data_IF_362872187588
#
_entry.id   IF_362872187588
#
_cell.length_a   1.000
_cell.length_b   1.000
_cell.length_c   1.000
_cell.angle_alpha   90.00
_cell.angle_beta   90.00
_cell.angle_gamma   90.00
#
_symmetry.space_group_name_H-M   'P 1'
#
loop_
_entity.id
_entity.type
_entity.pdbx_description
1 polymer ?
#
# COMPACT_ATOMS: atom_id res chain seq x y z
N UNK A 1 19.71 -46.60 31.06
CA UNK A 1 19.95 -45.21 30.37
C UNK A 1 19.63 -45.40 29.01
N UNK A 2 18.50 -45.17 29.14
CA UNK A 2 17.56 -45.03 27.69
C UNK A 2 18.07 -43.22 26.80
N UNK A 3 18.90 -43.51 25.87
CA UNK A 3 19.03 -42.77 24.68
C UNK A 3 17.75 -42.10 23.93
N UNK A 4 17.38 -40.99 24.26
CA UNK A 4 15.78 -40.50 23.73
C UNK A 4 16.45 -39.79 22.53
N UNK A 5 16.00 -40.67 21.63
CA UNK A 5 16.54 -40.48 19.95
C UNK A 5 15.32 -39.06 19.85
N UNK A 6 16.32 -37.53 19.32
CA UNK A 6 15.65 -36.28 18.84
C UNK A 6 15.26 -37.02 17.40
N UNK A 7 14.19 -37.43 16.85
CA UNK A 7 13.94 -37.07 15.72
C UNK A 7 13.49 -35.41 14.99
N UNK A 8 14.54 -35.11 14.89
CA UNK A 8 14.45 -33.90 13.87
C UNK A 8 13.65 -34.13 12.50
N UNK A 9 12.34 -33.74 12.73
CA UNK A 9 11.41 -33.33 11.55
C UNK A 9 11.81 -32.88 10.81
N UNK A 10 12.58 -32.93 9.40
CA UNK A 10 12.92 -32.41 8.17
C UNK A 10 11.51 -31.69 7.84
N UNK A 11 11.24 -30.56 7.47
CA UNK A 11 9.98 -29.87 7.47
C UNK A 11 10.42 -29.81 5.47
N UNK A 12 9.27 -30.59 5.13
CA UNK A 12 9.48 -30.59 3.44
C UNK A 12 8.98 -29.24 2.56
N UNK A 13 10.18 -28.56 2.29
CA UNK A 13 9.97 -27.37 1.85
C UNK A 13 9.29 -27.87 0.04
N UNK A 14 8.27 -27.60 -0.17
CA UNK A 14 7.70 -28.42 -0.86
C UNK A 14 7.24 -27.57 -2.42
N UNK A 15 7.98 -26.39 -1.91
CA UNK A 15 8.34 -25.41 -3.16
C UNK A 15 9.07 -24.39 -3.54
N UNK A 16 9.90 -23.56 -4.01
CA UNK A 16 10.23 -22.73 -4.03
C UNK A 16 9.91 -21.41 -5.01
N UNK A 17 9.93 -20.29 -4.20
CA UNK A 17 9.12 -19.17 -5.53
C UNK A 17 10.18 -18.61 -5.70
N UNK A 18 9.83 -18.07 -7.20
CA UNK A 18 11.27 -16.95 -7.81
C UNK A 18 9.67 -15.71 -8.24
N UNK A 19 9.93 -14.65 -8.17
CA UNK A 19 9.68 -13.57 -7.96
C UNK A 19 10.24 -12.70 -9.39
N UNK A 20 9.52 -12.30 -10.48
CA UNK A 20 9.96 -11.27 -11.66
C UNK A 20 9.42 -9.89 -11.04
N UNK A 21 10.59 -9.07 -11.44
CA UNK A 21 10.78 -7.67 -11.34
C UNK A 21 8.98 -6.91 -11.41
N UNK A 22 8.56 -7.93 -12.73
CA UNK A 22 6.74 -6.88 -12.84
C UNK A 22 5.65 -7.38 -12.06
N UNK A 23 6.18 -8.17 -10.71
CA UNK A 23 4.89 -8.35 -10.01
C UNK A 23 5.39 -7.58 -9.09
N UNK A 24 6.55 -7.15 -8.49
CA UNK A 24 7.20 -6.02 -7.54
C UNK A 24 6.71 -4.67 -8.63
N UNK A 25 6.88 -4.30 -9.70
CA UNK A 25 6.07 -3.50 -9.87
C UNK A 25 4.83 -2.88 -10.46
N UNK A 26 4.03 -3.97 -9.87
CA UNK A 26 2.52 -4.12 -10.60
C UNK A 26 2.24 -3.52 -8.70
N UNK A 27 2.85 -3.90 -7.86
CA UNK A 27 2.37 -2.98 -6.56
C UNK A 27 2.08 -1.50 -6.74
N UNK A 28 2.60 -0.74 -7.64
CA UNK A 28 2.11 0.59 -8.06
C UNK A 28 1.27 0.83 -9.18
N UNK A 29 1.12 -0.20 -9.56
CA UNK A 29 0.32 -0.14 -10.68
C UNK A 29 -1.15 -0.43 -10.37
N UNK A 30 -1.73 -1.18 -9.39
CA UNK A 30 -2.64 -1.99 -9.20
C UNK A 30 -3.46 -0.69 -7.82
N UNK A 31 -4.86 -0.59 -8.76
CA UNK A 31 -5.71 0.43 -7.64
C UNK A 31 -6.74 -0.68 -6.60
N UNK A 32 -5.92 -1.80 -6.33
CA UNK A 32 -6.80 -2.99 -5.70
C UNK A 32 -6.39 -2.68 -4.13
N UNK A 33 -7.12 -3.32 -2.87
CA UNK A 33 -6.93 -3.45 -1.74
C UNK A 33 -6.21 -3.94 -1.08
N UNK A 34 -6.17 -5.59 -2.01
CA UNK A 34 -5.15 -6.80 -1.88
C UNK A 34 -4.10 -6.75 -2.35
N UNK A 35 -3.76 -5.49 -2.53
CA UNK A 35 -2.14 -5.67 -2.95
C UNK A 35 -1.45 -5.82 -2.12
N UNK A 36 -1.76 -4.72 -0.76
CA UNK A 36 -0.55 -4.83 0.34
C UNK A 36 -0.93 -6.23 1.19
N UNK A 37 -1.81 -6.56 1.12
CA UNK A 37 -2.31 -8.02 1.78
C UNK A 37 -1.20 -9.17 1.26
N UNK A 38 -1.08 -9.07 -0.42
CA UNK A 38 -0.33 -9.64 -0.83
C UNK A 38 1.45 -9.44 -0.69
N UNK A 39 1.40 -8.62 -0.68
CA UNK A 39 3.11 -8.19 0.17
C UNK A 39 3.04 -8.66 1.26
N UNK A 40 2.21 -8.03 2.08
CA UNK A 40 2.47 -9.17 3.74
C UNK A 40 2.69 -10.31 3.58
N UNK A 41 1.91 -11.06 2.80
CA UNK A 41 2.13 -12.68 2.44
C UNK A 41 3.22 -13.37 1.90
N UNK A 42 3.61 -12.72 0.88
CA UNK A 42 5.34 -12.94 0.29
C UNK A 42 6.01 -12.64 1.33
N UNK A 43 5.68 -11.98 2.41
CA UNK A 43 7.12 -11.09 3.14
C UNK A 43 6.93 -12.01 4.36
N UNK A 44 5.98 -12.87 4.86
CA UNK A 44 5.77 -13.84 5.64
C UNK A 44 6.30 -15.05 5.71
N UNK A 45 6.27 -15.48 4.01
CA UNK A 45 6.99 -16.46 3.80
C UNK A 45 8.61 -16.69 2.63
N UNK A 46 8.74 -15.86 3.26
CA UNK A 46 10.34 -15.00 2.60
C UNK A 46 11.34 -16.22 2.50
N UNK A 47 11.46 -16.88 3.51
CA UNK A 47 11.88 -18.22 3.30
C UNK A 47 12.13 -19.35 1.58
N UNK A 48 10.76 -19.32 1.36
CA UNK A 48 10.23 -19.96 0.19
C UNK A 48 10.79 -18.91 -0.89
N UNK A 49 11.36 -17.59 -0.88
CA UNK A 49 11.45 -16.84 -2.18
C UNK A 49 12.41 -16.38 -2.90
N UNK A 50 12.38 -16.61 -3.82
CA UNK A 50 14.08 -16.16 -4.38
C UNK A 50 14.00 -15.32 -5.44
N UNK A 51 14.73 -13.97 -5.37
CA UNK A 51 14.71 -12.67 -5.49
C UNK A 51 16.29 -13.05 -5.85
N UNK A 52 16.70 -12.65 -7.60
CA UNK A 52 17.75 -12.57 -7.69
C UNK A 52 18.29 -10.93 -7.78
N UNK A 53 20.03 -10.58 -8.13
CA UNK A 53 20.48 -9.23 -8.54
C UNK A 53 20.15 -8.61 -9.20
N UNK A 54 19.35 -9.66 -10.22
CA UNK A 54 18.73 -8.32 -11.74
C UNK A 54 17.85 -8.10 -11.35
N UNK A 55 16.69 -8.94 -11.09
CA UNK A 55 15.39 -8.45 -10.36
C UNK A 55 15.13 -7.41 -9.90
N UNK A 56 16.32 -6.86 -8.30
CA UNK A 56 16.01 -6.25 -7.98
C UNK A 56 16.92 -4.78 -8.73
N UNK A 57 18.01 -4.96 -9.60
CA UNK A 57 18.16 -4.01 -10.90
C UNK A 57 17.37 -3.41 -11.00
N UNK A 58 16.53 -4.34 -11.92
CA UNK A 58 15.86 -4.28 -13.52
C UNK A 58 14.66 -3.05 -12.27
N UNK A 59 14.21 -3.86 -11.09
CA UNK A 59 13.29 -2.83 -10.09
C UNK A 59 13.19 -1.72 -9.57
N UNK A 60 14.48 -1.48 -9.22
CA UNK A 60 15.42 -0.01 -8.87
C UNK A 60 15.35 1.30 -10.43
N UNK A 61 15.61 0.28 -11.44
CA UNK A 61 15.65 0.97 -12.64
C UNK A 61 14.04 1.23 -13.34
N UNK A 62 13.14 0.56 -13.16
CA UNK A 62 12.14 1.16 -13.51
C UNK A 62 10.97 1.31 -12.85
N UNK A 63 11.33 1.48 -11.06
CA UNK A 63 10.36 1.62 -10.40
C UNK A 63 10.20 3.74 -10.59
N UNK A 64 11.07 4.24 -11.04
CA UNK A 64 10.71 5.79 -10.91
C UNK A 64 9.37 5.96 -12.32
N UNK A 65 9.87 5.13 -13.28
CA UNK A 65 8.61 5.69 -13.87
C UNK A 65 7.07 5.40 -13.85
N UNK A 66 7.18 3.99 -13.26
CA UNK A 66 6.05 3.76 -13.00
C UNK A 66 5.69 4.45 -11.96
N UNK A 67 6.19 5.03 -10.70
CA UNK A 67 6.17 6.10 -9.71
C UNK A 67 4.80 7.39 -10.83
N UNK A 68 6.09 7.75 -11.88
CA UNK A 68 5.44 8.98 -12.30
C UNK A 68 3.97 8.36 -13.56
N UNK A 69 4.43 7.65 -13.88
CA UNK A 69 3.15 7.16 -14.33
C UNK A 69 1.77 7.17 -13.67
N UNK A 70 1.67 6.65 -12.47
CA UNK A 70 0.92 6.72 -11.25
C UNK A 70 0.32 8.31 -10.86
N UNK A 71 1.45 8.91 -10.70
CA UNK A 71 1.21 10.28 -10.40
C UNK A 71 0.32 10.75 -11.68
N UNK A 72 0.84 10.70 -12.49
CA UNK A 72 0.00 11.01 -14.00
C UNK A 72 -1.75 10.77 -14.06
N UNK A 73 -1.56 9.28 -13.66
CA UNK A 73 -3.37 8.56 -13.49
C UNK A 73 -3.76 9.22 -12.37
N UNK A 74 -3.30 9.86 -11.37
CA UNK A 74 -4.27 10.04 -10.27
C UNK A 74 -4.77 11.74 -10.21
N UNK A 75 -3.52 12.49 -11.47
CA UNK A 75 -3.82 13.79 -11.63
C UNK A 75 -4.58 13.75 -12.87
N UNK A 76 -5.38 12.62 -13.60
CA UNK A 76 -6.07 12.49 -14.53
C UNK A 76 -7.48 13.37 -14.04
N UNK A 77 -7.85 14.42 -14.47
CA UNK A 77 -9.11 15.21 -14.84
C UNK A 77 -10.46 13.85 -14.89
N UNK A 78 -11.27 13.89 -13.77
CA UNK A 78 -12.72 13.64 -13.57
C UNK A 78 -13.05 14.40 -14.62
N UNK A 79 -14.30 13.79 -15.49
CA UNK A 79 -14.63 15.27 -16.40
C UNK A 79 -16.27 15.15 -15.81
N UNK A 80 -16.01 16.46 -14.49
CA UNK A 80 -16.90 17.33 -14.24
C UNK A 80 -17.11 18.55 -14.76
N UNK A 81 -18.22 19.14 -14.94
CA UNK A 81 -18.19 20.70 -15.80
C UNK A 81 -17.73 21.49 -14.78
N UNK A 82 -16.69 22.25 -15.47
CA UNK A 82 -15.96 23.42 -14.93
C UNK A 82 -16.98 24.47 -14.45
N UNK A 83 -18.42 24.75 -15.37
CA UNK A 83 -19.55 25.94 -14.85
C UNK A 83 -20.40 25.36 -15.57
N UNK A 84 -21.74 26.04 -14.60
CA UNK A 84 -23.06 25.73 -15.17
C UNK A 84 -23.53 26.99 -15.24
N UNK A 85 -25.16 26.75 -16.26
CA UNK A 85 -25.97 28.24 -16.55
C UNK A 85 -25.65 28.89 -15.08
N UNK A 86 -25.65 30.12 -15.11
CA UNK A 86 -26.30 31.10 -14.26
C UNK A 86 -27.50 30.77 -13.62
N UNK A 87 -28.50 30.99 -14.29
CA UNK A 87 -30.15 30.20 -13.47
C UNK A 87 -29.71 29.38 -12.60
N UNK A 88 -28.42 28.80 -12.40
CA UNK A 88 -28.52 27.33 -11.98
C UNK A 88 -27.38 27.49 -10.38
N UNK A 89 -27.00 28.83 -10.51
CA UNK A 89 -25.95 29.20 -9.45
C UNK A 89 -26.07 29.50 -7.85
N UNK A 90 -27.51 29.14 -7.44
CA UNK A 90 -27.71 29.26 -6.29
C UNK A 90 -28.43 27.74 -5.80
N UNK A 91 -28.44 27.01 -7.28
CA UNK A 91 -29.11 25.92 -6.72
C UNK A 91 -28.34 25.16 -5.84
N UNK A 92 -29.09 23.67 -4.57
CA UNK A 92 -28.21 23.34 -3.56
C UNK A 92 -27.14 22.51 -4.65
N UNK A 93 -27.73 21.42 -5.37
CA UNK A 93 -26.78 20.26 -6.10
C UNK A 93 -25.60 21.16 -6.85
N UNK A 94 -25.21 22.20 -7.40
CA UNK A 94 -24.43 22.96 -7.72
C UNK A 94 -23.58 23.25 -6.97
N UNK A 95 -24.23 23.75 -5.99
CA UNK A 95 -23.15 24.08 -4.32
C UNK A 95 -22.53 22.91 -4.13
N UNK A 96 -23.37 21.78 -3.86
CA UNK A 96 -23.00 20.52 -3.51
C UNK A 96 -21.86 20.08 -4.76
N UNK A 97 -21.90 20.09 -5.82
CA UNK A 97 -20.99 19.50 -6.61
C UNK A 97 -19.53 20.42 -6.68
N UNK A 98 -19.30 21.61 -6.48
CA UNK A 98 -18.49 22.59 -6.45
C UNK A 98 -17.37 22.14 -5.09
N UNK A 99 -18.20 22.19 -3.88
CA UNK A 99 -17.73 21.17 -2.83
C UNK A 99 -16.89 19.93 -3.08
N UNK A 100 -17.48 19.15 -3.41
CA UNK A 100 -17.00 17.44 -3.70
C UNK A 100 -15.84 17.52 -4.80
N UNK A 101 -15.64 18.83 -5.28
CA UNK A 101 -14.86 18.75 -6.48
C UNK A 101 -13.48 19.44 -5.96
N UNK A 102 -13.71 20.75 -5.17
CA UNK A 102 -12.53 21.09 -4.52
C UNK A 102 -11.98 20.07 -3.24
N UNK A 103 -12.98 19.16 -2.67
CA UNK A 103 -12.60 18.18 -1.78
C UNK A 103 -11.88 16.92 -2.34
N UNK A 104 -12.41 16.58 -3.59
CA UNK A 104 -11.72 15.25 -4.42
C UNK A 104 -10.36 16.75 -4.99
N UNK A 105 -10.23 17.15 -5.29
CA UNK A 105 -8.83 17.86 -5.76
C UNK A 105 -7.55 18.13 -4.90
N UNK A 106 -8.39 18.26 -3.58
CA UNK A 106 -7.26 18.58 -1.96
C UNK A 106 -7.02 16.83 -1.99
N UNK A 107 -7.54 15.93 -2.01
CA UNK A 107 -7.42 14.56 -1.85
C UNK A 107 -6.43 13.83 -2.64
N UNK A 108 -6.52 14.32 -4.05
CA UNK A 108 -5.63 13.63 -5.28
C UNK A 108 -4.26 14.62 -4.62
N UNK A 109 -4.24 15.37 -4.09
CA UNK A 109 -3.00 16.45 -3.78
C UNK A 109 -2.62 15.97 -2.50
N UNK A 110 -3.39 15.16 -1.68
CA UNK A 110 -2.47 14.01 -0.56
C UNK A 110 -1.68 12.66 -0.82
N UNK A 111 -2.64 12.31 -2.18
CA UNK A 111 -2.04 11.15 -2.61
C UNK A 111 -0.68 11.27 -3.30
N UNK A 112 -0.47 12.91 -3.98
CA UNK A 112 0.52 13.23 -5.08
C UNK A 112 1.53 13.63 -4.21
N UNK A 113 1.46 13.81 -2.93
CA UNK A 113 2.59 14.33 -2.19
C UNK A 113 3.08 13.00 -1.24
N UNK A 114 2.17 11.90 -1.04
CA UNK A 114 2.54 10.61 -0.68
C UNK A 114 3.19 10.14 -1.18
N UNK A 115 2.91 9.90 -2.67
CA UNK A 115 3.97 9.31 -3.65
C UNK A 115 5.29 9.94 -3.81
N UNK A 116 5.52 11.45 -3.64
CA UNK A 116 6.59 12.57 -3.70
C UNK A 116 7.57 11.71 -2.47
N UNK A 117 6.81 11.90 -1.08
CA UNK A 117 7.59 11.38 -0.04
C UNK A 117 8.26 10.10 -0.38
N UNK A 118 7.68 8.90 -0.96
CA UNK A 118 7.82 7.59 -1.70
C UNK A 118 8.94 7.83 -2.23
N UNK A 119 8.87 8.75 -3.23
CA UNK A 119 10.04 8.82 -4.41
C UNK A 119 11.23 9.67 -3.44
N UNK A 120 11.09 10.38 -2.71
CA UNK A 120 12.87 11.00 -1.87
C UNK A 120 13.37 9.92 -1.18
N UNK A 121 12.14 9.70 0.06
CA UNK A 121 13.11 8.39 0.78
C UNK A 121 12.15 7.08 0.81
N UNK A 122 12.80 6.08 -0.54
CA UNK A 122 12.23 5.06 -0.23
C UNK A 122 12.21 4.07 0.57
N UNK A 123 13.45 3.87 1.54
CA UNK A 123 13.81 3.36 2.59
C UNK A 123 12.90 3.23 3.86
N UNK A 124 12.32 4.45 3.47
CA UNK A 124 11.31 4.60 4.79
C UNK A 124 9.55 4.50 4.81
N UNK A 125 9.16 5.14 3.44
CA UNK A 125 8.08 5.46 3.22
C UNK A 125 7.99 4.15 1.95
N UNK A 126 8.62 3.38 1.19
CA UNK A 126 8.23 2.51 0.07
C UNK A 126 8.21 0.94 0.96
N UNK A 127 6.90 0.48 0.90
CA UNK A 127 7.24 -0.99 1.81
C UNK A 127 7.81 -2.36 0.70
N UNK A 128 7.99 -1.86 -1.07
CA UNK A 128 7.60 -2.45 -1.27
C UNK A 128 9.48 -2.56 -1.90
N UNK A 129 10.42 -1.37 -2.02
CA UNK A 129 11.54 -1.33 -1.76
C UNK A 129 12.21 -1.76 -0.70
N UNK A 130 11.53 -1.27 0.81
CA UNK A 130 12.06 -1.94 2.22
C UNK A 130 11.94 -3.47 2.01
N UNK A 131 11.24 -4.08 1.33
CA UNK A 131 11.02 -5.71 1.44
C UNK A 131 12.19 -6.04 0.54
N UNK A 132 12.84 -5.43 -0.66
CA UNK A 132 13.70 -6.04 -1.29
C UNK A 132 15.21 -5.68 -0.56
N UNK A 133 15.21 -4.00 -0.12
CA UNK A 133 16.75 -3.79 0.20
C UNK A 133 15.98 -2.97 1.68
N UNK A 134 16.27 -3.85 2.62
CA UNK A 134 16.14 -3.83 4.05
C UNK A 134 17.02 -3.40 4.52
N UNK A 135 16.52 -1.68 5.46
CA UNK A 135 17.51 -0.97 6.31
C UNK A 135 18.71 -1.90 6.82
N UNK A 136 19.85 -1.66 7.13
CA UNK A 136 20.66 -2.53 7.73
C UNK A 136 20.16 -2.69 8.99
N UNK A 137 20.37 -3.97 9.67
CA UNK A 137 19.82 -4.08 11.16
C UNK A 137 18.26 -3.85 11.60
N UNK A 138 17.59 -3.66 10.01
CA UNK A 138 15.62 -4.11 10.64
C UNK A 138 15.61 -5.66 10.55
N UNK A 139 14.38 -6.25 11.45
CA UNK A 139 13.61 -7.24 11.09
C UNK A 139 12.57 -6.45 10.20
N UNK A 140 12.28 -6.86 9.24
CA UNK A 140 10.99 -6.01 8.54
C UNK A 140 9.49 -7.05 9.15
N UNK A 141 9.12 -6.56 9.75
CA UNK A 141 7.71 -6.88 10.41
C UNK A 141 6.92 -5.60 9.87
N UNK A 142 5.94 -5.98 8.49
CA UNK A 142 4.92 -5.85 7.92
C UNK A 142 4.35 -5.63 8.85
N UNK A 143 3.18 -4.58 9.39
CA UNK A 143 1.94 -5.05 10.07
C UNK A 143 1.04 -4.72 9.01
N UNK A 144 -0.51 -5.58 9.46
CA UNK A 144 -1.67 -5.01 8.80
C UNK A 144 -2.34 -3.89 8.25
N UNK A 145 -2.40 -3.72 7.30
CA UNK A 145 -3.09 -1.98 7.16
C UNK A 145 -4.77 -2.66 7.04
N UNK A 146 -5.41 -1.88 8.16
CA UNK A 146 -6.98 -1.85 8.26
C UNK A 146 -7.20 -1.01 7.61
N UNK A 147 -8.34 -1.05 6.19
CA UNK A 147 -9.22 -0.14 5.54
C UNK A 147 -9.66 0.72 6.71
N UNK A 148 -9.66 1.63 6.93
CA UNK A 148 -10.56 2.85 7.40
C UNK A 148 -11.49 3.59 5.80
N UNK A 149 -12.08 2.91 5.47
CA UNK A 149 -12.86 3.39 4.47
C UNK A 149 -14.20 2.42 4.58
N UNK A 150 -15.09 2.13 5.25
CA UNK A 150 -16.26 2.28 5.80
C UNK A 150 -16.82 3.56 6.49
N UNK A 151 -17.11 4.50 6.39
CA UNK A 151 -17.94 5.64 7.06
C UNK A 151 -18.51 6.42 6.00
N UNK A 152 -19.14 5.92 5.64
CA UNK A 152 -20.45 7.28 4.99
C UNK A 152 -21.34 6.56 3.86
N UNK A 153 -22.16 5.59 4.26
CA UNK A 153 -23.54 5.30 3.80
C UNK A 153 -24.39 4.18 4.82
N UNK A 154 -25.57 4.63 5.39
CA UNK A 154 -26.29 3.58 6.09
C UNK A 154 -26.39 2.97 7.29
N UNK A 155 -27.00 4.39 8.50
CA UNK A 155 -28.53 3.90 8.99
C UNK A 155 -28.21 3.05 9.68
N UNK A 156 -28.89 3.43 11.11
CA UNK A 156 -30.04 2.23 11.96
C UNK A 156 -29.71 0.82 12.23
N UNK A 157 -29.97 0.88 13.54
CA UNK A 157 -29.83 -0.80 14.32
C UNK A 157 -28.72 -1.13 15.25
N UNK A 158 -28.97 -0.79 16.14
CA UNK A 158 -28.55 -1.62 17.58
C UNK A 158 -27.73 -2.87 17.20
N UNK A 159 -26.38 -2.96 17.52
CA UNK A 159 -25.92 -4.18 18.52
C UNK A 159 -24.88 -4.76 18.27
N UNK A 160 -24.22 -4.74 19.42
CA UNK A 160 -22.70 -5.24 20.05
C UNK A 160 -21.02 -4.57 19.40
N UNK A 161 -20.47 -3.88 20.02
CA UNK A 161 -19.24 -3.25 20.17
C UNK A 161 -18.29 -3.98 20.15
N UNK A 162 -17.34 -4.23 19.66
CA UNK A 162 -15.77 -5.00 19.56
C UNK A 162 -15.19 -3.45 19.84
N UNK A 163 -14.24 -3.90 20.98
CA UNK A 163 -13.47 -2.96 22.04
C UNK A 163 -12.04 -2.10 20.89
N UNK A 164 -12.24 -0.81 20.88
CA UNK A 164 -10.66 -0.06 20.58
C UNK A 164 -9.48 -0.56 21.14
N UNK A 165 -8.63 -0.48 20.19
CA UNK A 165 -7.27 -0.91 20.36
C UNK A 165 -6.48 0.07 19.69
N UNK A 166 -5.53 1.32 20.02
CA UNK A 166 -4.94 2.62 19.25
C UNK A 166 -4.19 1.95 18.34
N UNK A 167 -4.02 2.98 17.40
CA UNK A 167 -3.07 2.87 16.28
C UNK A 167 -1.73 3.43 16.61
N UNK A 168 -0.13 3.07 16.53
CA UNK A 168 1.26 3.18 17.09
C UNK A 168 2.13 3.05 15.87
N UNK A 169 3.21 4.41 15.67
CA UNK A 169 4.14 4.78 14.50
C UNK A 169 4.82 3.48 15.07
N UNK A 170 5.84 3.19 13.41
CA UNK A 170 7.18 3.22 13.64
C UNK A 170 7.89 3.32 14.47
N UNK A 171 8.46 2.52 15.76
CA UNK A 171 9.48 3.35 16.70
C UNK A 171 10.74 2.18 16.00
N UNK A 172 11.77 2.75 15.10
CA UNK A 172 13.21 2.43 15.08
C UNK A 172 13.94 2.13 16.19
N UNK A 173 13.81 1.33 16.86
CA UNK A 173 15.11 0.40 18.02
C UNK A 173 16.23 1.13 17.45
N UNK A 174 17.03 1.74 17.58
CA UNK A 174 18.84 1.76 17.35
C UNK A 174 19.31 0.66 18.24
N UNK A 175 19.95 0.04 18.19
CA UNK A 175 21.15 -0.59 19.25
C UNK A 175 22.35 -0.44 18.94
#
# INVERSE_FOLDING_TARGET
>A
MARKKETKSQEKIDALIFIDTNILLDFYRFQNETSLKYLAEINSHKELIILTNQVEMEFKKNRQKVLLESISNIKKKTEIPSSYPSILREEESVKKIRALKEDLENEQQILVDTINKIFKNPEINDQVYIFLDPPAGASVTLVPIVNKYEDHKRDACASKRPEAIPVFFATLNLT
#
